data_IF_106903300476
#
_entry.id   IF_106903300476
#
_cell.length_a   1.000
_cell.length_b   1.000
_cell.length_c   1.000
_cell.angle_alpha   90.00
_cell.angle_beta   90.00
_cell.angle_gamma   90.00
#
_symmetry.space_group_name_H-M   'P 1'
#
loop_
_entity.id
_entity.type
_entity.pdbx_description
1 polymer ?
#
# COMPACT_ATOMS: atom_id res chain seq x y z
N UNK A 1 24.17 -17.06 -11.68
CA UNK A 1 23.10 -17.26 -12.94
C UNK A 1 22.25 -16.15 -12.17
N UNK A 2 21.26 -15.90 -12.42
CA UNK A 2 20.27 -14.69 -12.09
C UNK A 2 19.47 -15.60 -12.70
N UNK A 3 18.28 -16.16 -11.44
CA UNK A 3 16.84 -16.81 -11.75
C UNK A 3 15.92 -15.89 -12.93
N UNK A 4 15.59 -17.17 -13.85
CA UNK A 4 15.06 -16.74 -14.63
C UNK A 4 13.31 -16.27 -14.13
N UNK A 5 12.64 -15.42 -14.52
CA UNK A 5 11.05 -14.88 -13.89
C UNK A 5 10.03 -15.64 -14.74
N UNK A 6 9.20 -16.61 -14.10
CA UNK A 6 8.38 -17.14 -14.60
C UNK A 6 7.15 -16.43 -15.98
N UNK A 7 6.82 -17.38 -16.22
CA UNK A 7 5.86 -16.93 -17.55
C UNK A 7 5.08 -16.01 -17.21
N UNK A 8 4.20 -15.85 -16.00
CA UNK A 8 3.20 -15.28 -15.28
C UNK A 8 4.12 -13.83 -14.56
N UNK A 9 4.71 -13.71 -14.66
CA UNK A 9 5.75 -12.28 -14.48
C UNK A 9 5.67 -11.75 -15.41
N UNK A 10 6.42 -12.35 -16.30
CA UNK A 10 6.87 -11.65 -17.73
C UNK A 10 4.74 -11.28 -18.32
N UNK A 11 4.49 -12.03 -17.97
CA UNK A 11 3.12 -11.54 -18.89
C UNK A 11 2.55 -10.45 -18.06
N UNK A 12 2.58 -10.31 -16.92
CA UNK A 12 2.15 -8.80 -16.00
C UNK A 12 3.30 -8.03 -16.22
N UNK A 13 4.60 -8.09 -16.23
CA UNK A 13 5.05 -6.90 -16.46
C UNK A 13 4.84 -6.27 -17.95
N UNK A 14 4.57 -7.08 -19.16
CA UNK A 14 4.08 -6.87 -20.46
C UNK A 14 3.05 -5.68 -19.90
N UNK A 15 1.80 -6.10 -19.55
CA UNK A 15 0.64 -5.32 -19.07
C UNK A 15 1.00 -4.34 -18.39
N UNK A 16 1.69 -4.26 -17.08
CA UNK A 16 1.98 -3.49 -16.28
C UNK A 16 2.83 -2.57 -17.30
N UNK A 17 3.42 -2.65 -17.62
CA UNK A 17 3.85 -1.09 -19.02
C UNK A 17 3.08 -0.87 -19.61
N UNK A 18 2.26 -1.66 -20.59
CA UNK A 18 1.10 -0.89 -21.09
C UNK A 18 0.62 0.12 -20.19
N UNK A 19 -0.43 -0.47 -18.97
CA UNK A 19 -0.83 0.44 -18.10
C UNK A 19 -0.18 2.10 -17.57
N UNK A 20 1.18 1.64 -17.22
CA UNK A 20 2.04 2.86 -17.55
C UNK A 20 1.99 3.73 -18.31
N UNK A 21 2.66 3.13 -20.15
CA UNK A 21 2.09 3.94 -20.62
C UNK A 21 0.77 4.13 -21.07
N UNK A 22 -0.49 4.24 -21.29
CA UNK A 22 -1.57 4.15 -21.29
C UNK A 22 -2.53 4.68 -20.43
N UNK A 23 -2.56 4.57 -18.76
CA UNK A 23 -2.80 5.39 -17.44
C UNK A 23 -2.29 6.32 -17.08
N UNK A 24 -0.92 5.70 -16.68
CA UNK A 24 -0.41 6.25 -15.34
C UNK A 24 0.05 7.27 -15.85
N UNK A 25 1.33 7.49 -17.07
CA UNK A 25 2.17 8.23 -17.70
C UNK A 25 1.22 9.85 -18.01
N UNK A 26 0.33 9.69 -18.61
CA UNK A 26 -0.52 10.39 -19.33
C UNK A 26 -1.49 10.83 -18.15
N UNK A 27 -1.89 10.58 -16.82
CA UNK A 27 -2.84 11.08 -15.40
C UNK A 27 -1.58 11.61 -14.41
N UNK A 28 -0.07 12.02 -14.31
CA UNK A 28 0.20 12.20 -14.09
C UNK A 28 0.58 13.91 -13.50
N UNK A 29 0.06 14.27 -14.65
CA UNK A 29 -0.31 15.63 -14.67
C UNK A 29 -1.20 16.19 -13.94
N UNK A 30 -2.48 15.69 -14.45
CA UNK A 30 -3.91 15.76 -14.23
C UNK A 30 -4.11 15.48 -12.63
N UNK A 31 -3.19 14.18 -11.95
CA UNK A 31 -3.33 14.13 -10.72
C UNK A 31 -2.81 15.32 -10.08
N UNK A 32 -1.36 16.02 -10.40
CA UNK A 32 -0.93 17.10 -9.59
C UNK A 32 -1.90 18.36 -9.77
N UNK A 33 -2.53 18.74 -10.98
CA UNK A 33 -3.19 19.51 -11.34
C UNK A 33 -4.69 19.73 -10.11
N UNK A 34 -4.96 18.22 -10.34
CA UNK A 34 -6.54 18.08 -9.29
C UNK A 34 -5.75 18.50 -7.18
N UNK A 35 -4.82 17.99 -7.47
CA UNK A 35 -3.74 18.09 -6.18
C UNK A 35 -3.83 19.55 -5.60
N UNK A 36 -3.47 20.34 -6.54
CA UNK A 36 -2.85 21.92 -6.16
C UNK A 36 -4.05 22.41 -6.51
N UNK A 37 -5.31 22.49 -7.25
CA UNK A 37 -5.88 23.13 -7.26
C UNK A 37 -7.53 22.79 -6.18
N UNK A 38 -6.95 21.62 -4.99
CA UNK A 38 -7.74 21.34 -4.11
C UNK A 38 -7.56 21.99 -3.09
N UNK A 39 -8.53 23.31 -2.33
CA UNK A 39 -8.50 23.85 -1.09
C UNK A 39 -8.45 22.81 0.13
N UNK A 40 -8.71 21.28 -0.10
CA UNK A 40 -8.26 20.48 1.27
C UNK A 40 -6.35 20.22 1.28
N UNK A 41 -6.11 20.12 1.84
CA UNK A 41 -4.61 19.58 1.91
C UNK A 41 -4.17 18.05 2.28
N UNK A 42 -5.51 17.38 2.06
CA UNK A 42 -5.41 15.96 2.05
C UNK A 42 -6.39 15.44 1.01
N UNK A 43 -6.67 16.11 0.24
CA UNK A 43 -7.39 15.76 -1.02
C UNK A 43 -7.21 14.05 -1.84
N UNK A 44 -7.94 13.60 -2.07
CA UNK A 44 -7.83 12.71 -3.16
C UNK A 44 -8.44 12.71 -4.43
N UNK A 45 -7.13 12.98 -5.12
CA UNK A 45 -7.58 13.60 -6.92
C UNK A 45 -8.42 12.39 -7.34
N UNK A 46 -9.50 12.87 -7.76
CA UNK A 46 -10.68 12.08 -8.75
C UNK A 46 -10.01 11.00 -9.44
N UNK A 47 -8.78 11.54 -10.07
CA UNK A 47 -8.05 10.20 -11.77
C UNK A 47 -7.58 9.32 -10.90
N UNK A 48 -7.27 9.69 -9.69
CA UNK A 48 -6.52 8.28 -9.13
C UNK A 48 -7.61 6.44 -8.52
N UNK A 49 -9.10 7.27 -8.84
CA UNK A 49 -9.79 6.52 -8.14
C UNK A 49 -10.11 5.78 -9.75
N UNK A 50 -10.42 6.73 -10.98
CA UNK A 50 -10.10 5.86 -11.93
C UNK A 50 -9.04 5.01 -12.50
N UNK A 51 -7.67 5.47 -12.24
CA UNK A 51 -6.81 4.88 -12.34
C UNK A 51 -6.85 3.22 -11.95
N UNK A 52 -7.65 3.20 -10.71
CA UNK A 52 -7.45 1.68 -9.58
C UNK A 52 -8.72 1.42 -10.38
N UNK A 53 -9.59 1.65 -10.94
CA UNK A 53 -10.39 1.10 -11.93
C UNK A 53 -9.70 0.02 -12.64
N UNK A 54 -9.26 1.12 -13.50
CA UNK A 54 -8.65 0.28 -14.41
C UNK A 54 -7.37 -0.64 -14.57
N UNK A 55 -6.96 -0.83 -13.18
CA UNK A 55 -5.97 -1.85 -13.08
C UNK A 55 -6.19 -2.46 -12.14
N UNK A 56 -7.57 -3.14 -11.85
CA UNK A 56 -8.48 -3.95 -11.29
C UNK A 56 -9.26 -4.49 -12.84
N UNK A 57 -9.41 -3.53 -13.64
CA UNK A 57 -10.00 -4.58 -15.26
C UNK A 57 -8.96 -5.04 -15.59
N UNK A 58 -7.52 -5.11 -15.58
CA UNK A 58 -6.37 -5.37 -16.03
C UNK A 58 -5.93 -6.43 -15.34
N UNK A 59 -6.32 -6.36 -13.90
CA UNK A 59 -5.43 -7.87 -13.39
C UNK A 59 -4.58 -7.19 -12.63
N UNK A 60 -4.28 -6.08 -12.19
CA UNK A 60 -3.20 -5.62 -11.87
C UNK A 60 -3.14 -4.94 -10.36
N UNK A 61 -4.55 -5.51 -9.73
CA UNK A 61 -4.32 -5.16 -8.45
C UNK A 61 -3.90 -6.27 -7.19
N UNK A 62 -3.27 -5.69 -6.42
CA UNK A 62 -2.74 -6.11 -5.29
C UNK A 62 -1.80 -7.22 -5.20
N UNK A 63 -1.32 -7.23 -6.47
CA UNK A 63 -0.19 -7.96 -7.22
C UNK A 63 1.32 -8.53 -5.87
N UNK A 64 1.43 -7.76 -4.73
CA UNK A 64 2.45 -8.03 -3.51
C UNK A 64 1.86 -9.19 -3.00
N UNK A 65 0.17 -9.50 -2.36
CA UNK A 65 0.33 -10.13 -1.91
C UNK A 65 0.19 -11.66 -1.97
N UNK A 66 0.91 -11.92 -0.57
CA UNK A 66 1.79 -13.65 -0.67
C UNK A 66 0.58 -14.87 -0.96
N UNK A 67 -0.56 -14.62 -0.31
CA UNK A 67 -1.46 -15.50 -0.09
C UNK A 67 -2.69 -14.95 0.11
N UNK A 68 -4.20 -15.14 -0.70
CA UNK A 68 -5.33 -14.91 -1.02
C UNK A 68 -5.90 -15.65 -1.17
N UNK A 69 -7.42 -16.22 -0.63
CA UNK A 69 -8.20 -16.85 -1.21
C UNK A 69 -8.33 -16.04 -2.56
N UNK A 70 -8.10 -15.37 -3.37
CA UNK A 70 -8.41 -14.52 -4.76
C UNK A 70 -7.24 -14.29 -5.42
N UNK A 71 -6.06 -14.27 -5.34
CA UNK A 71 -4.54 -14.06 -5.84
C UNK A 71 -3.93 -15.42 -5.82
N UNK A 72 -3.77 -15.64 -6.84
CA UNK A 72 -2.58 -16.69 -6.51
C UNK A 72 -0.97 -16.30 -6.13
N UNK A 73 -0.53 -16.19 -5.01
CA UNK A 73 0.85 -15.82 -4.52
C UNK A 73 1.89 -15.68 -5.62
N UNK A 74 2.80 -14.65 -5.85
CA UNK A 74 4.07 -14.55 -6.43
C UNK A 74 5.04 -14.38 -5.39
N UNK A 75 5.67 -15.19 -6.21
CA UNK A 75 7.52 -14.76 -5.39
C UNK A 75 7.97 -13.48 -5.59
N UNK A 76 8.61 -13.24 -4.26
CA UNK A 76 9.60 -12.22 -4.26
C UNK A 76 10.82 -12.09 -5.37
N UNK A 77 11.23 -13.00 -5.95
CA UNK A 77 11.52 -12.59 -7.78
C UNK A 77 11.07 -12.14 -8.59
N UNK A 78 9.48 -12.86 -8.47
CA UNK A 78 8.82 -12.83 -9.62
C UNK A 78 7.82 -11.11 -9.66
N UNK A 79 7.48 -11.00 -8.47
CA UNK A 79 7.23 -9.69 -8.03
C UNK A 79 7.79 -8.02 -8.16
N UNK A 80 9.29 -8.68 -7.94
CA UNK A 80 10.56 -7.75 -7.91
C UNK A 80 10.30 -6.53 -8.98
N UNK A 81 10.56 -7.25 -10.51
CA UNK A 81 10.15 -6.23 -11.40
C UNK A 81 8.91 -5.29 -11.65
N UNK A 82 8.06 -6.15 -11.52
CA UNK A 82 6.83 -5.02 -11.16
C UNK A 82 6.75 -4.07 -10.25
N UNK A 83 7.58 -3.98 -8.91
CA UNK A 83 7.87 -3.08 -7.92
C UNK A 83 8.88 -1.86 -9.27
N UNK A 84 9.54 -2.34 -9.59
CA UNK A 84 10.96 -1.77 -10.59
C UNK A 84 10.02 -0.65 -11.52
N UNK A 85 9.31 -1.53 -12.38
CA UNK A 85 8.01 -0.68 -13.28
C UNK A 85 6.94 0.28 -12.11
N UNK A 86 6.18 -0.07 -11.24
CA UNK A 86 5.38 1.02 -10.71
C UNK A 86 6.40 1.68 -10.09
N UNK A 87 7.85 1.86 -9.68
CA UNK A 87 8.57 3.02 -8.94
C UNK A 87 8.99 3.54 -9.91
N UNK A 88 9.04 3.75 -11.48
CA UNK A 88 9.05 4.89 -11.99
C UNK A 88 8.19 6.16 -12.16
N UNK A 89 6.99 6.06 -11.38
CA UNK A 89 6.06 6.79 -11.21
C UNK A 89 5.14 6.88 -9.83
N UNK A 90 5.17 8.39 -8.97
CA UNK A 90 4.39 8.16 -7.67
C UNK A 90 3.51 7.49 -7.27
N UNK A 91 2.88 7.77 -8.36
CA UNK A 91 1.10 7.49 -8.30
C UNK A 91 0.76 6.16 -8.65
N UNK A 92 2.08 5.33 -9.27
CA UNK A 92 1.47 4.03 -10.03
C UNK A 92 1.53 2.67 -8.44
N UNK A 93 1.88 2.63 -7.84
CA UNK A 93 2.01 1.96 -6.83
C UNK A 93 0.68 1.94 -6.13
N UNK A 94 0.02 3.42 -5.89
CA UNK A 94 -1.20 3.24 -5.27
C UNK A 94 -2.15 3.26 -6.48
N UNK A 95 -2.36 3.48 -7.73
CA UNK A 95 -3.15 2.83 -8.60
C UNK A 95 -3.49 1.33 -8.10
N UNK A 96 -2.65 0.78 -8.48
CA UNK A 96 -2.32 -0.61 -7.98
C UNK A 96 -2.89 -1.48 -6.83
N UNK A 97 -2.68 -0.82 -5.98
CA UNK A 97 -3.02 -0.84 -3.92
C UNK A 97 -1.90 -1.86 -4.15
N UNK A 98 -0.51 -1.58 -4.23
CA UNK A 98 0.55 -1.78 -4.22
C UNK A 98 1.30 -0.91 -3.40
N UNK A 99 0.87 0.34 -2.63
CA UNK A 99 1.71 1.42 -1.65
C UNK A 99 2.21 1.22 -0.61
N UNK A 100 3.35 0.99 -0.04
CA UNK A 100 3.40 1.19 1.10
C UNK A 100 2.81 2.38 1.97
N UNK A 101 2.64 2.40 3.12
CA UNK A 101 2.26 1.32 4.39
C UNK A 101 1.44 0.12 3.94
N UNK A 102 0.53 0.09 3.48
CA UNK A 102 -0.73 -0.63 3.20
C UNK A 102 -0.32 -1.78 2.89
N UNK A 103 0.26 -2.15 2.01
CA UNK A 103 1.28 -3.54 1.44
C UNK A 103 1.48 -4.00 2.90
N UNK A 104 2.75 -3.76 3.54
CA UNK A 104 3.08 -4.48 4.94
C UNK A 104 1.53 -4.71 6.04
N UNK A 105 1.15 -3.58 6.26
CA UNK A 105 -0.43 -4.21 7.34
C UNK A 105 -1.46 -4.79 6.88
N UNK A 106 -1.25 -5.01 5.48
CA UNK A 106 -2.59 -6.29 4.49
C UNK A 106 -1.86 -7.40 4.80
N UNK A 107 -0.20 -7.51 5.11
CA UNK A 107 0.01 -8.78 5.02
C UNK A 107 0.18 -9.02 7.01
N UNK A 108 0.25 -8.03 7.28
CA UNK A 108 0.44 -8.16 8.96
C UNK A 108 -1.10 -8.89 9.01
N UNK A 109 -2.34 -7.85 8.74
CA UNK A 109 -3.97 -8.21 8.63
C UNK A 109 -4.17 -10.17 8.27
N UNK A 110 -3.67 -10.38 7.16
CA UNK A 110 -3.47 -11.20 6.28
C UNK A 110 -3.18 -12.66 7.19
N UNK A 111 -1.93 -12.29 7.55
CA UNK A 111 -1.29 -13.76 8.67
C UNK A 111 -1.94 -13.70 10.19
N UNK A 112 -2.31 -12.71 10.78
CA UNK A 112 -1.96 -13.08 12.39
C UNK A 112 -3.58 -12.16 12.56
N UNK A 113 -4.18 -11.56 11.97
CA UNK A 113 -5.47 -11.38 12.14
C UNK A 113 -6.79 -12.27 12.51
N UNK A 114 -7.23 -11.87 13.15
CA UNK A 114 -8.69 -12.82 13.56
C UNK A 114 -9.88 -12.45 12.38
N UNK A 115 -10.79 -13.39 12.32
CA UNK A 115 -11.46 -12.99 11.08
C UNK A 115 -12.37 -11.57 11.06
N UNK A 116 -12.92 -10.68 12.49
CA UNK A 116 -13.44 -10.17 12.73
C UNK A 116 -12.45 -8.52 12.38
N UNK A 117 -11.08 -9.04 12.54
CA UNK A 117 -10.41 -8.04 12.24
C UNK A 117 -9.90 -8.01 10.69
N UNK A 118 -9.97 -8.97 10.14
CA UNK A 118 -9.80 -9.21 8.86
C UNK A 118 -10.93 -8.46 8.08
N UNK A 119 -12.68 -8.63 8.73
CA UNK A 119 -13.53 -8.02 7.93
C UNK A 119 -13.41 -6.73 8.01
N UNK A 120 -12.94 -5.95 9.07
CA UNK A 120 -13.07 -4.71 9.65
C UNK A 120 -12.04 -4.21 8.51
N UNK A 121 -11.04 -4.68 8.59
CA UNK A 121 -9.97 -3.74 8.27
C UNK A 121 -9.42 -4.43 6.96
N UNK A 122 -8.88 -5.40 6.96
CA UNK A 122 -8.12 -5.98 5.82
C UNK A 122 -9.24 -5.83 4.72
N UNK A 123 -10.43 -6.02 4.63
CA UNK A 123 -11.19 -6.37 3.54
C UNK A 123 -11.11 -4.92 2.66
N UNK A 124 -11.32 -3.74 3.31
CA UNK A 124 -11.47 -2.15 3.09
C UNK A 124 -10.60 -2.03 2.63
N UNK A 125 -8.99 -2.32 3.10
CA UNK A 125 -7.29 -2.06 2.44
C UNK A 125 -7.64 -2.94 1.25
N UNK A 126 -7.98 -4.25 1.07
CA UNK A 126 -7.60 -5.00 -0.20
C UNK A 126 -8.62 -4.12 -0.98
N UNK A 127 -9.76 -3.82 -0.55
CA UNK A 127 -10.79 -3.66 -1.15
C UNK A 127 -10.21 -1.75 -2.09
N UNK A 128 -9.49 -1.20 -1.43
CA UNK A 128 -8.72 -0.10 -1.87
C UNK A 128 -9.84 1.24 -1.15
N UNK A 129 -10.31 0.71 -0.07
CA UNK A 129 -11.75 1.78 -0.01
C UNK A 129 -11.20 2.91 1.20
N UNK A 130 -10.02 2.08 2.21
CA UNK A 130 -9.36 2.95 3.28
C UNK A 130 -7.36 3.02 3.36
N UNK A 131 -7.06 3.71 3.53
CA UNK A 131 -5.58 3.71 3.63
C UNK A 131 -5.35 3.40 4.91
N UNK A 132 -3.91 2.93 5.25
CA UNK A 132 -3.55 2.89 6.94
C UNK A 132 -2.07 3.76 6.62
N UNK A 133 -1.54 3.83 7.54
CA UNK A 133 -0.11 4.63 8.03
C UNK A 133 0.23 3.49 9.22
N UNK A 134 1.69 3.50 9.49
CA UNK A 134 2.64 2.93 10.35
C UNK A 134 3.55 4.16 10.85
N UNK A 135 2.79 4.21 12.02
CA UNK A 135 3.63 4.77 13.36
C UNK A 135 4.32 4.44 14.09
N UNK A 136 5.91 4.14 13.78
CA UNK A 136 7.03 3.93 14.21
C UNK A 136 7.73 5.07 14.44
N UNK A 137 8.35 6.01 13.83
CA UNK A 137 9.07 6.94 14.22
C UNK A 137 8.86 7.66 15.89
N UNK A 138 9.69 7.85 16.57
CA UNK A 138 9.41 8.71 17.96
C UNK A 138 10.46 9.49 18.08
N UNK A 139 9.48 11.20 18.64
CA UNK A 139 11.10 12.38 18.53
C UNK A 139 11.96 11.90 19.55
N UNK A 140 12.16 11.06 20.63
CA UNK A 140 13.53 11.45 21.51
C UNK A 140 13.99 10.07 21.40
N UNK A 141 14.30 9.46 20.54
CA UNK A 141 14.66 8.26 20.20
C UNK A 141 15.26 7.68 18.82
N UNK A 142 16.36 7.11 18.85
CA UNK A 142 16.60 6.93 17.28
C UNK A 142 16.03 5.17 17.37
N UNK A 143 14.35 5.57 16.67
CA UNK A 143 13.97 4.35 16.06
C UNK A 143 13.47 3.87 14.84
N UNK A 144 14.47 3.93 14.21
CA UNK A 144 15.02 3.11 13.41
C UNK A 144 15.42 1.65 13.67
N UNK A 145 15.67 1.77 14.86
CA UNK A 145 16.10 0.45 15.63
C UNK A 145 15.36 0.23 16.58
N UNK A 146 14.49 -0.81 16.23
CA UNK A 146 12.94 -1.14 16.94
C UNK A 146 13.19 -1.35 18.46
N UNK A 147 14.37 -1.66 18.82
CA UNK A 147 14.89 -1.62 20.20
C UNK A 147 14.96 -0.74 20.91
N UNK A 148 14.75 0.57 20.51
CA UNK A 148 15.01 1.33 21.18
C UNK A 148 13.71 2.38 21.41
N UNK A 149 12.37 1.84 20.83
CA UNK A 149 11.01 2.35 21.05
C UNK A 149 10.90 2.45 22.39
N UNK A 150 10.47 3.65 22.37
CA UNK A 150 9.97 3.79 24.60
C UNK A 150 8.50 3.75 24.43
N UNK A 151 7.83 3.91 23.14
CA UNK A 151 6.40 3.77 23.32
C UNK A 151 5.72 2.41 24.02
N UNK A 152 5.00 2.37 25.14
CA UNK A 152 4.42 1.07 25.81
C UNK A 152 3.45 0.91 25.27
N UNK A 153 3.49 -0.71 25.59
CA UNK A 153 1.76 -1.26 24.93
C UNK A 153 1.56 -1.99 26.56
N UNK A 154 0.31 -1.58 27.51
CA UNK A 154 0.79 -2.28 28.87
C UNK A 154 -0.86 -3.02 28.18
N UNK A 155 -1.12 -4.43 28.83
CA UNK A 155 -2.57 -5.08 29.02
C UNK A 155 -2.72 -4.75 30.22
N UNK A 156 -3.80 -4.50 30.58
CA UNK A 156 -4.89 -3.96 31.59
C UNK A 156 -6.21 -4.88 31.45
N UNK A 157 -6.05 -5.33 32.22
CA UNK A 157 -7.37 -6.51 31.86
C UNK A 157 -7.31 -7.20 30.54
N UNK A 158 -8.65 -6.76 30.06
CA UNK A 158 -9.27 -7.29 28.86
C UNK A 158 -8.98 -6.24 27.49
N UNK A 159 -8.06 -4.81 27.91
CA UNK A 159 -7.71 -4.37 27.17
C UNK A 159 -6.40 -3.68 27.61
N UNK A 160 -5.60 -2.94 25.99
CA UNK A 160 -3.96 -2.31 25.96
C UNK A 160 -4.07 -1.05 26.29
N UNK A 161 -3.49 -0.56 27.24
CA UNK A 161 -3.20 0.65 26.86
C UNK A 161 -1.73 1.02 26.59
N UNK A 162 -1.98 1.93 25.09
CA UNK A 162 -0.89 2.52 24.79
C UNK A 162 -0.47 3.85 25.03
N UNK A 163 0.93 4.07 25.52
CA UNK A 163 1.57 5.10 25.81
C UNK A 163 2.57 5.62 25.42
N UNK A 164 2.68 6.80 24.33
CA UNK A 164 3.92 7.61 24.11
C UNK A 164 3.61 7.95 23.33
N UNK A 165 4.65 8.57 22.39
CA UNK A 165 4.82 9.94 21.32
C UNK A 165 5.44 9.56 19.64
N UNK A 166 4.36 9.25 18.88
CA UNK A 166 4.60 9.26 17.83
C UNK A 166 4.96 10.61 16.43
N UNK A 167 5.74 10.46 15.88
CA UNK A 167 5.87 11.26 14.57
C UNK A 167 6.10 10.95 13.26
N UNK A 168 6.58 11.74 12.37
CA UNK A 168 6.64 11.32 11.06
C UNK A 168 5.73 10.38 10.17
N UNK A 169 4.63 10.07 10.62
CA UNK A 169 3.58 9.14 10.33
C UNK A 169 2.95 9.56 8.98
N UNK A 170 3.83 8.95 7.76
CA UNK A 170 3.34 9.08 6.46
C UNK A 170 2.07 8.61 6.41
N UNK A 171 1.20 9.40 5.57
CA UNK A 171 -0.59 8.68 5.29
C UNK A 171 -1.49 9.12 6.49
N UNK A 172 -1.14 9.54 7.79
CA UNK A 172 -1.83 9.96 8.98
C UNK A 172 -3.23 10.87 8.60
N UNK A 173 -2.98 11.91 7.53
CA UNK A 173 -3.49 12.71 7.52
C UNK A 173 -4.78 12.34 6.17
N UNK A 174 -4.54 11.52 5.43
CA UNK A 174 -5.47 11.10 4.33
C UNK A 174 -7.16 10.63 5.31
N UNK A 175 -7.72 11.24 4.82
CA UNK A 175 -9.33 11.13 5.12
C UNK A 175 -9.71 9.57 5.32
N UNK A 176 -8.76 8.90 3.94
CA UNK A 176 -9.68 7.55 4.01
C UNK A 176 -8.61 6.27 5.19
N UNK A 177 -7.71 7.37 5.80
CA UNK A 177 -6.44 6.32 7.36
C UNK A 177 -7.82 6.28 8.32
#
# INVERSE_FOLDING_TARGET
MIPDFSDRSRELQERLLKYMDDVVYPNEDIYNEQLNNSDERWSVPPVLEEMKVKARELGLWNLFLPESDNVEPMSNLDYSPLCEIMGRSPIAAESTNCSAPDTGNMEVFTRYANDELKKRWLKPLLDGKIRSAFAMTEPAVASSDATNIETAIIREGNEYVINGRKWWTSGIGDPRC
#
